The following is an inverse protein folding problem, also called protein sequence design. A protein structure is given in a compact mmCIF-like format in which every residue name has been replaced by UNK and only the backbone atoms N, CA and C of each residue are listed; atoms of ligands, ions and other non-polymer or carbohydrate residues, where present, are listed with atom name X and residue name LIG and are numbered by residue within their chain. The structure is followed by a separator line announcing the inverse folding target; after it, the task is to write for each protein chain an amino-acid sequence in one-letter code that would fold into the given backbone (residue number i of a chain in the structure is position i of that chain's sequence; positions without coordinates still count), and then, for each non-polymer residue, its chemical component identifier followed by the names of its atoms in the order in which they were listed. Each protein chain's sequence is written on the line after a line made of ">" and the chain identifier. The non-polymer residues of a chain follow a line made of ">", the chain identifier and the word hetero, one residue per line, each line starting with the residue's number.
data_IF_079750026609
#
_entry.id   IF_079750026609
#
_cell.length_a   1.000
_cell.length_b   1.000
_cell.length_c   1.000
_cell.angle_alpha   90.00
_cell.angle_beta   90.00
_cell.angle_gamma   90.00
#
_symmetry.space_group_name_H-M   'P 1'
#
loop_
_entity.id
_entity.type
_entity.pdbx_description
1 polymer ?
#
# COMPACT_ATOMS: atom_id res chain seq x y z
N UNK A 1 -2.26 5.68 20.86
CA UNK A 1 -2.09 5.94 19.53
C UNK A 1 -0.64 6.61 18.79
N UNK A 2 -0.57 5.61 17.36
CA UNK A 2 0.78 6.45 16.79
C UNK A 2 0.29 8.12 16.32
N UNK A 3 -0.69 8.27 16.51
CA UNK A 3 -0.94 9.16 15.94
C UNK A 3 -1.39 10.96 17.15
N UNK A 4 -1.17 10.12 18.32
CA UNK A 4 -1.21 11.21 19.36
C UNK A 4 -0.07 11.45 19.76
N UNK A 5 1.34 9.86 19.54
CA UNK A 5 2.60 10.42 19.57
C UNK A 5 3.16 11.40 17.98
N UNK A 6 2.60 11.97 17.08
CA UNK A 6 2.66 12.14 15.66
C UNK A 6 3.96 11.36 15.12
N UNK A 7 3.51 10.10 15.59
CA UNK A 7 4.27 8.95 14.97
C UNK A 7 3.98 8.88 13.19
N UNK A 8 4.61 8.92 12.32
CA UNK A 8 4.19 9.19 10.54
C UNK A 8 4.37 7.09 10.54
N UNK A 9 3.03 7.16 9.56
CA UNK A 9 2.81 5.46 9.39
C UNK A 9 2.22 5.43 7.78
N UNK A 10 2.49 4.33 7.52
CA UNK A 10 1.78 3.89 6.06
C UNK A 10 1.09 2.53 6.45
N UNK A 11 -0.31 2.05 6.06
CA UNK A 11 -0.94 0.72 6.61
C UNK A 11 -1.57 0.49 5.47
N UNK A 12 -1.58 -0.57 4.63
CA UNK A 12 -2.04 -0.87 3.65
C UNK A 12 -3.85 -1.37 4.93
N UNK A 13 -4.73 -0.91 3.58
CA UNK A 13 -5.76 -1.86 3.94
C UNK A 13 -6.81 -1.95 2.94
N UNK A 14 -7.88 -3.07 3.46
CA UNK A 14 -8.54 -3.57 2.20
C UNK A 14 -9.89 -2.71 1.51
N UNK A 15 -10.18 -2.68 0.63
CA UNK A 15 -10.91 -1.28 0.01
C UNK A 15 -12.13 -1.01 0.10
N UNK A 16 -12.75 -2.12 1.56
CA UNK A 16 -14.09 -2.43 2.00
C UNK A 16 -13.45 -1.73 3.25
N UNK A 17 -12.49 -1.06 4.15
CA UNK A 17 -12.14 -0.18 5.01
C UNK A 17 -13.38 1.00 5.34
N UNK A 18 -13.80 0.74 6.64
CA UNK A 18 -14.49 1.98 6.84
C UNK A 18 -13.87 3.40 6.78
N UNK A 19 -14.43 4.01 6.06
CA UNK A 19 -13.96 5.65 5.95
C UNK A 19 -15.76 6.66 5.81
N UNK A 20 -15.31 7.89 6.32
CA UNK A 20 -16.30 8.31 6.52
C UNK A 20 -16.25 9.80 5.22
N UNK A 21 -17.29 9.64 4.89
CA UNK A 21 -17.42 11.38 3.95
C UNK A 21 -18.09 12.10 4.59
N UNK A 22 -18.27 13.36 4.69
CA UNK A 22 -18.54 14.64 4.80
C UNK A 22 -18.18 15.32 6.18
N UNK A 23 -18.90 16.37 6.20
CA UNK A 23 -18.60 17.38 7.05
C UNK A 23 -18.76 17.25 9.04
N UNK A 24 -18.45 17.87 9.06
CA UNK A 24 -19.04 18.10 11.34
C UNK A 24 -20.24 17.58 11.34
N UNK A 25 -21.21 17.34 10.52
CA UNK A 25 -22.80 17.44 11.03
C UNK A 25 -23.26 16.25 10.61
N UNK A 26 -22.66 16.04 9.58
CA UNK A 26 -23.06 14.43 8.55
C UNK A 26 -22.54 13.69 8.08
N UNK A 27 -22.12 12.48 8.48
CA UNK A 27 -21.29 11.89 7.93
C UNK A 27 -21.65 10.77 7.21
N UNK A 28 -21.44 10.31 6.27
CA UNK A 28 -21.93 9.35 5.38
C UNK A 28 -20.52 7.98 5.54
N UNK A 29 -21.26 7.13 5.71
CA UNK A 29 -20.32 5.56 5.79
C UNK A 29 -19.56 5.11 4.45
N UNK A 30 -18.30 5.28 3.88
CA UNK A 30 -18.00 5.13 2.74
C UNK A 30 -16.65 4.01 2.87
N UNK A 31 -15.73 3.75 1.84
CA UNK A 31 -14.84 3.01 1.47
C UNK A 31 -13.77 3.67 1.17
N UNK A 32 -12.34 3.03 1.17
CA UNK A 32 -11.39 4.02 -0.20
C UNK A 32 -11.37 3.37 -1.25
N UNK A 33 -12.34 2.16 -1.88
CA UNK A 33 -12.75 1.72 -3.09
C UNK A 33 -13.77 2.21 -3.82
N UNK A 34 -15.03 2.37 -3.15
CA UNK A 34 -16.27 3.61 -3.27
C UNK A 34 -15.46 5.14 -3.63
N UNK A 35 -14.66 5.60 -2.91
CA UNK A 35 -14.12 6.72 -3.03
C UNK A 35 -13.28 6.83 -4.37
N UNK A 36 -12.39 6.11 -4.44
CA UNK A 36 -11.48 5.45 -5.56
C UNK A 36 -12.49 5.15 -6.89
N UNK A 37 -13.13 4.74 -6.92
CA UNK A 37 -14.49 4.40 -8.03
C UNK A 37 -14.92 5.81 -8.89
N UNK A 38 -15.04 7.03 -7.65
CA UNK A 38 -15.77 8.39 -8.27
C UNK A 38 -14.29 9.00 -9.28
N UNK A 39 -13.01 8.89 -9.12
CA UNK A 39 -11.85 9.22 -9.98
C UNK A 39 -11.73 8.98 -11.27
N UNK A 40 -12.05 10.21 -12.19
CA UNK A 40 -11.48 10.46 -13.21
C UNK A 40 -10.02 10.07 -13.54
N UNK A 41 -9.73 9.40 -14.86
CA UNK A 41 -8.53 9.53 -15.26
C UNK A 41 -7.33 9.71 -15.10
N UNK A 42 -7.80 11.66 -15.16
CA UNK A 42 -6.87 12.54 -14.74
C UNK A 42 -6.80 12.67 -13.31
N UNK A 43 -7.28 12.16 -11.94
CA UNK A 43 -6.99 11.92 -10.82
C UNK A 43 -5.46 10.93 -10.90
N UNK A 44 -5.40 10.14 -11.40
CA UNK A 44 -4.63 9.11 -11.29
C UNK A 44 -3.07 9.96 -11.99
N UNK A 45 -2.11 10.01 -11.11
CA UNK A 45 -0.60 10.06 -11.33
C UNK A 45 0.57 8.53 -11.09
N UNK A 46 0.99 8.71 -12.61
CA UNK A 46 2.01 7.62 -12.58
C UNK A 46 3.19 8.22 -11.55
N UNK A 47 3.66 7.32 -10.30
CA UNK A 47 4.89 7.75 -10.15
C UNK A 47 5.21 6.41 -9.46
N UNK A 48 6.83 6.15 -9.69
CA UNK A 48 7.53 5.09 -8.84
C UNK A 48 7.71 4.51 -7.28
N UNK A 49 6.82 3.38 -6.94
CA UNK A 49 6.68 2.27 -5.61
C UNK A 49 8.12 2.09 -5.41
N UNK A 50 9.12 2.47 -5.46
CA UNK A 50 10.61 1.73 -5.47
C UNK A 50 11.17 1.23 -6.20
N UNK A 51 12.37 0.85 -6.35
CA UNK A 51 13.09 0.06 -7.52
C UNK A 51 12.55 -1.36 -7.11
N UNK A 52 12.65 -2.27 -8.71
CA UNK A 52 12.27 -3.71 -8.28
C UNK A 52 13.19 -3.91 -9.10
N UNK A 53 13.47 -5.09 -9.91
CA UNK A 53 14.49 -6.29 -10.01
C UNK A 53 14.69 -5.75 -11.64
N UNK A 54 13.38 -5.49 -12.12
CA UNK A 54 13.69 -5.12 -13.69
C UNK A 54 13.38 -3.46 -13.96
N UNK A 55 13.95 -2.29 -12.80
CA UNK A 55 13.45 -1.08 -13.03
C UNK A 55 12.46 -0.36 -11.86
N UNK A 56 12.23 0.65 -11.94
CA UNK A 56 11.63 1.04 -11.30
C UNK A 56 9.99 0.49 -11.21
N UNK A 57 9.38 0.50 -10.18
CA UNK A 57 8.01 0.04 -10.00
C UNK A 57 6.61 0.83 -9.95
N UNK A 58 6.40 1.07 -11.30
CA UNK A 58 5.51 2.32 -11.95
C UNK A 58 3.83 1.56 -11.66
N UNK A 59 3.41 2.64 -10.95
CA UNK A 59 2.20 2.66 -10.60
C UNK A 59 0.96 3.53 -10.52
N UNK A 60 0.19 3.81 -11.14
CA UNK A 60 -1.21 4.88 -10.90
C UNK A 60 -1.53 5.13 -9.34
N UNK A 61 -1.34 6.35 -9.26
CA UNK A 61 -1.86 6.48 -7.83
C UNK A 61 -2.75 7.73 -7.55
N UNK A 62 -3.65 8.16 -6.54
CA UNK A 62 -4.66 9.16 -6.46
C UNK A 62 -4.50 9.04 -5.00
N UNK A 63 -4.94 10.44 -4.37
CA UNK A 63 -4.96 11.38 -3.40
C UNK A 63 -6.38 11.11 -2.64
N UNK A 64 -7.48 10.05 -1.80
CA UNK A 64 -8.75 9.79 -1.12
C UNK A 64 -8.14 11.49 -0.35
N UNK A 65 -9.36 12.41 -0.53
CA UNK A 65 -8.91 13.40 0.11
C UNK A 65 -9.75 13.20 1.39
N UNK A 66 -9.51 13.39 2.54
CA UNK A 66 -10.53 12.99 3.84
C UNK A 66 -10.81 14.49 4.65
N UNK A 67 -12.12 15.01 4.52
CA UNK A 67 -11.69 16.55 4.99
C UNK A 67 -11.53 16.83 6.79
N UNK A 68 -11.44 15.83 7.10
CA UNK A 68 -11.83 15.89 8.93
C UNK A 68 -10.97 15.17 9.95
N UNK A 69 -9.63 15.05 9.05
CA UNK A 69 -8.38 14.01 9.57
C UNK A 69 -7.47 15.03 10.62
N UNK A 70 -6.94 14.76 11.73
CA UNK A 70 -5.88 15.46 12.54
C UNK A 70 -4.88 16.19 11.82
N UNK A 71 -5.85 17.65 11.74
CA UNK A 71 -4.82 19.02 11.25
C UNK A 71 -4.25 18.21 9.44
N UNK A 72 -4.89 17.89 8.89
CA UNK A 72 -4.57 17.70 7.54
C UNK A 72 -3.74 16.62 7.20
N UNK A 73 -3.22 15.70 8.63
CA UNK A 73 -2.21 14.80 8.08
C UNK A 73 -2.68 13.40 7.77
N UNK A 74 -3.83 12.90 8.01
CA UNK A 74 -4.20 11.69 7.53
C UNK A 74 -4.68 11.70 6.85
N UNK A 75 -4.20 11.00 5.27
CA UNK A 75 -4.54 11.00 4.15
C UNK A 75 -4.93 9.19 3.84
N UNK A 76 -6.06 8.90 2.90
CA UNK A 76 -5.58 7.65 2.08
C UNK A 76 -4.91 8.29 0.52
N UNK A 77 -4.71 6.77 0.40
CA UNK A 77 -4.11 6.32 -1.11
C UNK A 77 -4.66 5.16 -2.08
N UNK A 78 -4.91 5.39 -3.25
CA UNK A 78 -5.28 4.68 -3.98
C UNK A 78 -3.83 4.21 -5.07
N UNK A 79 -3.43 3.03 -5.80
CA UNK A 79 -3.09 2.60 -6.28
C UNK A 79 -3.77 1.25 -7.45
N UNK A 80 -3.28 2.03 -8.52
CA UNK A 80 -3.64 0.84 -9.39
C UNK A 80 -2.47 0.22 -10.56
N UNK A 81 -2.99 -0.71 -11.68
CA UNK A 81 -1.71 -0.72 -12.66
C UNK A 81 -1.63 0.01 -13.54
N UNK A 82 -0.67 0.54 -13.85
CA UNK A 82 -0.63 1.76 -14.79
C UNK A 82 -1.77 1.07 -16.69
N UNK A 83 -2.47 2.01 -17.05
CA UNK A 83 -3.16 1.98 -18.11
C UNK A 83 -4.09 0.88 -18.40
N UNK A 84 -4.19 0.20 -16.86
CA UNK A 84 -5.85 -0.97 -16.47
C UNK A 84 -6.96 -0.06 -17.05
N UNK A 85 -7.19 -0.53 -18.29
CA UNK A 85 -8.74 -0.02 -19.21
C UNK A 85 -9.78 -1.05 -17.80
N UNK A 86 -9.34 -2.34 -17.71
CA UNK A 86 -9.89 -3.38 -16.66
C UNK A 86 -10.33 -2.63 -15.22
N UNK A 87 -10.96 -2.76 -14.15
CA UNK A 87 -10.72 -2.89 -13.09
C UNK A 87 -9.83 -3.96 -12.74
N UNK A 88 -7.99 -3.54 -12.98
CA UNK A 88 -7.05 -3.85 -12.18
C UNK A 88 -6.82 -3.41 -10.65
N UNK A 89 -6.43 -4.43 -10.14
CA UNK A 89 -6.54 -4.56 -8.61
C UNK A 89 -6.25 -3.84 -8.24
N UNK A 90 -6.64 -2.67 -7.29
CA UNK A 90 -6.50 -1.96 -6.73
C UNK A 90 -5.85 -1.92 -5.47
N UNK A 91 -5.09 -1.16 -4.76
CA UNK A 91 -4.27 -1.05 -3.43
C UNK A 91 -4.58 0.11 -2.58
N UNK A 92 -4.97 -0.39 -1.32
CA UNK A 92 -5.68 1.20 -0.46
C UNK A 92 -4.53 0.88 0.48
N UNK A 93 -4.57 2.45 1.08
CA UNK A 93 -3.05 3.04 2.29
C UNK A 93 -4.06 3.79 2.88
N UNK A 94 -3.75 3.57 4.27
CA UNK A 94 -4.08 5.22 5.17
C UNK A 94 -2.31 5.30 5.08
N UNK A 95 -2.47 6.70 5.50
CA UNK A 95 -1.27 7.40 5.47
C UNK A 95 -1.43 8.40 6.68
N UNK A 96 -0.68 8.23 7.65
CA UNK A 96 -0.30 9.44 8.71
C UNK A 96 1.12 10.02 8.25
N UNK A 97 1.14 11.33 7.87
CA UNK A 97 2.62 12.19 7.81
C UNK A 97 2.15 13.59 7.90
N UNK A 98 3.33 14.12 7.72
CA UNK A 98 3.13 15.56 8.12
C UNK A 98 2.54 16.74 7.14
N UNK A 99 1.79 17.54 7.46
CA UNK A 99 1.12 18.25 5.99
C UNK A 99 2.35 18.72 5.39
N UNK A 100 1.76 18.75 3.88
CA UNK A 100 2.85 18.83 3.05
C UNK A 100 3.96 17.95 2.06
N UNK A 101 3.89 16.74 2.55
CA UNK A 101 4.24 15.62 1.78
C UNK A 101 3.72 15.34 0.96
N UNK A 102 4.27 15.22 -0.19
CA UNK A 102 4.27 15.12 -1.69
C UNK A 102 3.69 13.64 -2.09
N UNK A 103 2.72 13.29 -3.35
CA UNK A 103 2.21 12.14 -3.35
C UNK A 103 3.36 11.58 -3.85
N UNK A 104 4.59 11.59 -4.63
CA UNK A 104 5.95 11.13 -4.40
C UNK A 104 6.34 10.28 -3.30
N UNK A 105 6.66 10.95 -2.14
CA UNK A 105 7.05 10.74 -1.19
C UNK A 105 6.38 9.83 -0.04
N UNK A 106 4.81 10.17 -0.45
CA UNK A 106 4.14 8.90 0.32
C UNK A 106 4.66 7.37 -0.43
N UNK A 107 3.97 7.72 -2.11
CA UNK A 107 3.84 6.96 -2.92
C UNK A 107 5.56 5.61 -2.96
N UNK A 108 6.51 6.88 -2.09
CA UNK A 108 7.43 5.51 -1.62
C UNK A 108 8.08 4.99 -1.08
N UNK A 109 7.31 5.50 0.41
CA UNK A 109 7.27 4.75 1.41
C UNK A 109 6.27 3.76 1.26
N UNK A 110 5.27 3.89 0.85
CA UNK A 110 3.94 2.51 0.66
C UNK A 110 4.65 1.96 -0.35
N UNK A 111 5.51 2.47 -1.20
CA UNK A 111 6.22 1.49 -1.97
C UNK A 111 7.34 0.36 -1.06
N UNK A 112 7.97 1.11 -0.85
CA UNK A 112 9.07 -0.17 0.37
C UNK A 112 8.33 -0.84 1.31
N UNK A 113 6.74 -1.13 1.68
CA UNK A 113 6.16 -2.37 2.14
C UNK A 113 6.13 -3.62 1.01
N UNK A 114 6.32 -3.62 -0.47
CA UNK A 114 6.82 -4.58 -1.20
C UNK A 114 8.33 -5.12 -0.93
N UNK A 115 8.82 -4.56 -0.47
CA UNK A 115 10.02 -4.74 -0.59
C UNK A 115 10.10 -5.90 0.63
N UNK A 116 9.42 -5.53 1.60
CA UNK A 116 9.27 -5.86 3.28
C UNK A 116 8.82 -7.46 2.54
N UNK A 117 7.44 -7.89 1.97
CA UNK A 117 7.04 -8.57 1.65
C UNK A 117 7.76 -9.57 0.84
N UNK A 118 8.17 -8.86 -0.35
CA UNK A 118 9.54 -9.52 -1.00
C UNK A 118 9.88 -10.65 -0.28
N UNK A 119 11.10 -9.66 0.34
CA UNK A 119 12.04 -10.37 1.51
C UNK A 119 11.26 -11.49 2.07
N UNK A 120 9.97 -11.70 2.84
CA UNK A 120 9.90 -12.63 3.43
C UNK A 120 9.23 -13.83 2.46
N UNK A 121 8.82 -13.17 1.33
CA UNK A 121 8.30 -14.68 0.31
C UNK A 121 9.71 -15.27 0.35
N UNK A 122 11.16 -14.18 -0.45
CA UNK A 122 12.25 -15.00 -0.67
C UNK A 122 12.27 -15.41 0.57
N UNK A 123 12.54 -15.19 1.56
CA UNK A 123 12.89 -16.37 3.00
C UNK A 123 12.11 -17.42 3.44
N UNK A 124 10.94 -17.69 2.64
CA UNK A 124 10.05 -18.59 3.16
C UNK A 124 10.85 -19.73 1.57
N UNK A 125 10.95 -19.32 0.75
CA UNK A 125 11.44 -20.21 -0.47
C UNK A 125 12.78 -20.68 -0.09
N UNK A 126 13.77 -20.01 0.48
CA UNK A 126 15.57 -20.48 0.74
C UNK A 126 15.07 -21.00 2.18
N UNK A 127 14.00 -21.11 3.25
CA UNK A 127 13.77 -22.25 3.84
C UNK A 127 13.60 -23.51 3.66
N UNK A 128 12.35 -23.25 2.36
CA UNK A 128 11.84 -24.44 1.36
C UNK A 128 12.61 -25.40 1.15
N UNK A 129 13.77 -24.96 0.56
CA UNK A 129 15.27 -25.16 -0.37
C UNK A 129 16.74 -26.39 0.84
N UNK A 130 16.08 -25.33 2.06
CA UNK A 130 17.10 -26.06 2.77
C UNK A 130 15.95 -27.04 2.90
N UNK A 131 15.29 -27.12 3.68
CA UNK A 131 14.83 -28.31 4.47
C UNK A 131 14.22 -29.08 3.21
N UNK A 132 14.60 -29.47 1.63
CA UNK A 132 14.31 -29.95 0.89
C UNK A 132 15.81 -30.52 0.08
N UNK A 133 16.96 -30.31 1.17
CA UNK A 133 18.09 -30.09 1.00
C UNK A 133 19.04 -30.45 2.12
N UNK A 134 17.85 -31.96 2.92
CA UNK A 134 18.24 -32.36 4.13
C UNK A 134 19.48 -33.10 4.21
N UNK A 135 20.03 -33.28 4.88
CA UNK A 135 21.90 -33.79 4.65
C UNK A 135 21.30 -35.52 4.15
N UNK A 136 22.26 -35.68 3.05
CA UNK A 136 22.32 -37.22 2.73
C UNK A 136 22.73 -37.88 3.58
N UNK A 137 21.94 -38.99 4.03
CA UNK A 137 22.10 -40.25 4.72
C UNK A 137 22.81 -41.12 3.54
N UNK A 138 24.17 -40.78 3.43
CA UNK A 138 24.69 -41.77 2.92
C UNK A 138 24.49 -43.17 3.75
N UNK A 139 24.25 -44.41 3.63
CA UNK A 139 23.81 -45.47 3.80
C UNK A 139 24.61 -46.57 5.11
N UNK A 140 23.71 -47.33 5.82
CA UNK A 140 24.46 -48.28 6.40
C UNK A 140 23.48 -49.16 6.67
N UNK A 141 22.94 -50.04 5.68
CA UNK A 141 21.83 -51.29 6.25
C UNK A 141 22.33 -52.06 7.76
N UNK A 142 21.45 -52.20 8.42
CA UNK A 142 21.03 -53.20 9.54
C UNK A 142 19.49 -53.73 9.59
#
# INVERSE_FOLDING_TARGET
>A
MLEAREQPYVLAVRGAHFMRRGGDRLFEETSPEELASEFEPDDWVCHAAGDGAKGPRLYDWARIHRPWTSKGRLRALASRQPQAIDIGRKAYYLVFAPPGSSLAELVAVAGLRWAIEECFARAKDDLLIIARLGPGTDGIAI
#
